data_IF_864477400357
#
_entry.id   IF_864477400357
#
_cell.length_a   1.000
_cell.length_b   1.000
_cell.length_c   1.000
_cell.angle_alpha   90.00
_cell.angle_beta   90.00
_cell.angle_gamma   90.00
#
_symmetry.space_group_name_H-M   'P 1'
#
loop_
_entity.id
_entity.type
_entity.pdbx_description
1 polymer ?
2 non-polymer ?
3 water ?
#
# COMPACT_ATOMS: atom_id res chain seq x y z
N UNK A 3 10.91 9.06 15.07
CA UNK A 3 10.96 9.09 13.61
C UNK A 3 10.41 10.41 13.08
N UNK A 4 10.56 10.62 11.76
CA UNK A 4 10.09 11.85 11.10
C UNK A 4 8.58 11.79 10.88
N UNK A 5 7.87 12.90 11.08
CA UNK A 5 6.44 12.93 10.76
C UNK A 5 6.20 12.71 9.27
N UNK A 6 4.97 12.28 8.95
CA UNK A 6 4.60 11.88 7.59
C UNK A 6 4.28 13.10 6.71
N UNK A 7 5.33 13.81 6.32
CA UNK A 7 5.16 14.91 5.38
C UNK A 7 5.00 14.36 3.96
N UNK A 8 4.49 15.15 3.02
CA UNK A 8 4.48 14.69 1.62
C UNK A 8 5.87 14.33 1.11
N UNK A 9 6.90 15.03 1.59
CA UNK A 9 8.28 14.68 1.22
C UNK A 9 8.63 13.28 1.70
N UNK A 10 8.33 12.97 2.96
CA UNK A 10 8.60 11.63 3.47
C UNK A 10 7.74 10.60 2.75
N UNK A 11 6.45 10.93 2.53
CA UNK A 11 5.59 10.06 1.73
C UNK A 11 6.23 9.73 0.39
N UNK A 12 6.68 10.76 -0.34
CA UNK A 12 7.30 10.53 -1.65
C UNK A 12 8.42 9.51 -1.56
N UNK A 13 9.26 9.62 -0.52
CA UNK A 13 10.41 8.73 -0.40
C UNK A 13 9.97 7.32 -0.03
N UNK A 14 8.97 7.18 0.84
CA UNK A 14 8.43 5.87 1.17
C UNK A 14 7.85 5.22 -0.07
N UNK A 15 7.01 5.96 -0.80
CA UNK A 15 6.37 5.37 -1.98
C UNK A 15 7.41 4.99 -3.01
N UNK A 16 8.40 5.85 -3.21
CA UNK A 16 9.44 5.56 -4.19
C UNK A 16 10.12 4.23 -3.87
N UNK A 17 10.47 4.02 -2.61
CA UNK A 17 11.17 2.81 -2.25
C UNK A 17 10.25 1.59 -2.32
N UNK A 18 8.99 1.74 -1.93
CA UNK A 18 8.05 0.62 -2.04
C UNK A 18 7.85 0.22 -3.49
N UNK A 19 7.71 1.22 -4.38
CA UNK A 19 7.46 0.93 -5.78
C UNK A 19 8.65 0.24 -6.44
N UNK A 20 9.87 0.57 -6.01
CA UNK A 20 11.07 0.02 -6.63
C UNK A 20 11.46 -1.32 -6.03
N UNK A 21 11.27 -1.52 -4.72
CA UNK A 21 11.79 -2.71 -4.10
C UNK A 21 10.76 -3.59 -3.42
N UNK A 22 9.49 -3.18 -3.35
CA UNK A 22 8.47 -3.96 -2.65
C UNK A 22 7.17 -4.01 -3.46
N UNK A 23 7.28 -4.08 -4.79
CA UNK A 23 6.08 -3.99 -5.62
C UNK A 23 5.14 -5.17 -5.40
N UNK A 24 5.69 -6.36 -5.11
CA UNK A 24 4.85 -7.52 -4.82
C UNK A 24 3.95 -7.26 -3.62
N UNK A 25 4.49 -6.63 -2.56
CA UNK A 25 3.67 -6.32 -1.39
C UNK A 25 2.56 -5.36 -1.74
N UNK A 26 2.85 -4.36 -2.59
CA UNK A 26 1.81 -3.40 -2.95
C UNK A 26 0.66 -4.10 -3.67
N UNK A 27 0.98 -5.06 -4.54
CA UNK A 27 -0.09 -5.78 -5.22
C UNK A 27 -0.91 -6.60 -4.23
N UNK A 28 -0.27 -7.17 -3.21
CA UNK A 28 -1.00 -7.84 -2.15
C UNK A 28 -1.93 -6.87 -1.42
N UNK A 29 -1.44 -5.67 -1.10
CA UNK A 29 -2.31 -4.66 -0.49
C UNK A 29 -3.54 -4.44 -1.36
N UNK A 30 -3.31 -4.21 -2.66
CA UNK A 30 -4.41 -3.93 -3.58
C UNK A 30 -5.41 -5.07 -3.62
N UNK A 31 -4.92 -6.32 -3.61
CA UNK A 31 -5.82 -7.46 -3.67
C UNK A 31 -6.62 -7.61 -2.39
N UNK A 32 -5.95 -7.67 -1.25
CA UNK A 32 -6.64 -8.04 -0.02
C UNK A 32 -7.31 -6.84 0.63
N UNK A 33 -6.58 -5.73 0.78
CA UNK A 33 -7.14 -4.55 1.43
C UNK A 33 -7.94 -3.70 0.45
N UNK A 34 -7.54 -3.66 -0.81
CA UNK A 34 -8.28 -2.94 -1.82
C UNK A 34 -9.38 -3.74 -2.49
N UNK A 35 -9.46 -5.04 -2.17
CA UNK A 35 -10.51 -5.92 -2.70
C UNK A 35 -10.54 -5.89 -4.22
N UNK A 36 -9.36 -5.93 -4.83
CA UNK A 36 -9.22 -5.96 -6.28
C UNK A 36 -8.88 -7.37 -6.72
N UNK A 37 -9.53 -7.83 -7.78
CA UNK A 37 -9.45 -9.24 -8.14
C UNK A 37 -8.16 -9.62 -8.86
N UNK A 38 -8.05 -9.28 -10.15
CA UNK A 38 -6.96 -9.78 -10.98
C UNK A 38 -5.91 -8.69 -11.17
N UNK A 39 -5.20 -8.42 -10.08
CA UNK A 39 -4.20 -7.35 -10.06
C UNK A 39 -2.97 -7.78 -10.84
N UNK A 40 -2.62 -7.00 -11.86
CA UNK A 40 -1.41 -7.24 -12.63
C UNK A 40 -0.20 -6.62 -11.94
N UNK A 41 -0.32 -5.36 -11.55
CA UNK A 41 0.70 -4.66 -10.79
C UNK A 41 0.01 -3.55 -10.02
N UNK A 42 0.68 -3.08 -8.97
CA UNK A 42 0.16 -1.96 -8.21
C UNK A 42 1.33 -1.09 -7.79
N UNK A 43 1.08 0.22 -7.73
CA UNK A 43 2.06 1.20 -7.31
C UNK A 43 1.47 2.05 -6.20
N UNK A 44 2.32 2.49 -5.28
CA UNK A 44 1.92 3.43 -4.24
C UNK A 44 2.13 4.84 -4.76
N UNK A 45 1.06 5.63 -4.75
CA UNK A 45 1.13 7.01 -5.22
C UNK A 45 1.37 7.98 -4.07
N UNK A 46 0.82 7.68 -2.90
CA UNK A 46 0.97 8.51 -1.71
C UNK A 46 0.68 7.66 -0.48
N UNK A 47 1.29 8.04 0.64
CA UNK A 47 0.90 7.52 1.94
C UNK A 47 0.84 8.70 2.90
N UNK A 48 -0.21 8.78 3.68
CA UNK A 48 -0.39 9.92 4.56
C UNK A 48 -0.89 9.40 5.91
N UNK A 49 -1.08 10.26 6.92
CA UNK A 49 -1.46 9.72 8.23
C UNK A 49 -2.72 8.86 8.22
N UNK A 50 -3.65 9.07 7.29
CA UNK A 50 -4.91 8.34 7.33
C UNK A 50 -5.07 7.26 6.27
N UNK A 51 -4.15 7.12 5.32
CA UNK A 51 -4.34 6.09 4.31
C UNK A 51 -3.25 6.11 3.26
N UNK A 52 -3.40 5.21 2.28
CA UNK A 52 -2.51 5.16 1.14
C UNK A 52 -3.31 5.13 -0.16
N UNK A 53 -2.75 5.76 -1.18
CA UNK A 53 -3.35 5.79 -2.51
C UNK A 53 -2.56 4.85 -3.40
N UNK A 54 -3.25 3.89 -4.01
CA UNK A 54 -2.65 2.91 -4.89
C UNK A 54 -3.15 3.10 -6.31
N UNK A 55 -2.24 2.96 -7.27
CA UNK A 55 -2.60 2.84 -8.68
C UNK A 55 -2.50 1.37 -9.04
N UNK A 56 -3.59 0.79 -9.51
CA UNK A 56 -3.72 -0.66 -9.64
C UNK A 56 -4.04 -1.00 -11.09
N UNK A 57 -3.21 -1.85 -11.69
CA UNK A 57 -3.37 -2.29 -13.07
C UNK A 57 -3.98 -3.69 -13.09
N UNK A 58 -4.91 -3.90 -14.01
CA UNK A 58 -5.54 -5.20 -14.24
C UNK A 58 -5.87 -5.30 -15.73
N UNK A 59 -6.73 -6.26 -16.08
CA UNK A 59 -7.13 -6.42 -17.48
C UNK A 59 -7.86 -5.18 -17.98
N UNK A 60 -8.76 -4.63 -17.16
CA UNK A 60 -9.58 -3.50 -17.55
C UNK A 60 -8.86 -2.17 -17.48
N UNK A 61 -7.54 -2.22 -17.27
CA UNK A 61 -6.75 -1.01 -17.21
C UNK A 61 -6.42 -0.57 -15.80
N UNK A 62 -6.29 0.74 -15.60
CA UNK A 62 -5.77 1.30 -14.36
C UNK A 62 -6.88 1.94 -13.55
N UNK A 63 -6.76 1.82 -12.24
CA UNK A 63 -7.73 2.34 -11.29
C UNK A 63 -6.96 2.80 -10.06
N UNK A 64 -7.35 3.94 -9.51
CA UNK A 64 -6.76 4.44 -8.28
C UNK A 64 -7.70 4.13 -7.13
N UNK A 65 -7.15 3.59 -6.06
CA UNK A 65 -7.96 3.29 -4.89
C UNK A 65 -7.26 3.85 -3.66
N UNK A 66 -8.04 4.03 -2.60
CA UNK A 66 -7.51 4.45 -1.31
C UNK A 66 -7.83 3.42 -0.25
N UNK A 67 -6.81 3.04 0.51
CA UNK A 67 -6.95 2.19 1.68
C UNK A 67 -6.80 3.09 2.89
N UNK A 68 -7.79 3.05 3.79
CA UNK A 68 -7.74 3.86 5.00
C UNK A 68 -7.29 3.03 6.20
N UNK A 69 -6.42 3.61 7.01
CA UNK A 69 -5.86 2.94 8.17
C UNK A 69 -6.82 3.05 9.35
N UNK A 70 -6.89 1.98 10.14
CA UNK A 70 -7.73 2.00 11.34
C UNK A 70 -7.32 3.12 12.29
N UNK A 71 -6.02 3.30 12.46
CA UNK A 71 -5.47 4.28 13.38
C UNK A 71 -4.50 5.17 12.61
N UNK A 72 -4.59 6.49 12.75
CA UNK A 72 -3.73 7.37 11.96
C UNK A 72 -2.25 7.17 12.29
N UNK A 73 -1.42 7.30 11.26
CA UNK A 73 0.02 7.19 11.45
C UNK A 73 0.58 8.49 12.00
N UNK A 74 1.50 8.39 12.96
CA UNK A 74 2.09 9.61 13.50
C UNK A 74 3.50 9.89 13.02
N UNK A 75 4.21 8.90 12.49
CA UNK A 75 5.57 9.13 12.00
C UNK A 75 5.92 8.00 11.04
N UNK A 76 7.14 8.05 10.50
CA UNK A 76 7.53 7.05 9.52
C UNK A 76 7.67 5.67 10.12
N UNK A 77 7.89 5.57 11.43
CA UNK A 77 7.96 4.26 12.06
C UNK A 77 6.59 3.60 12.09
N UNK A 78 5.54 4.37 12.44
CA UNK A 78 4.18 3.85 12.31
C UNK A 78 3.92 3.37 10.89
N UNK A 79 4.39 4.13 9.90
CA UNK A 79 4.22 3.70 8.52
C UNK A 79 4.90 2.37 8.29
N UNK A 80 6.13 2.23 8.78
CA UNK A 80 6.86 0.97 8.62
C UNK A 80 6.06 -0.18 9.22
N UNK A 81 5.59 -0.02 10.46
CA UNK A 81 4.89 -1.11 11.13
C UNK A 81 3.61 -1.50 10.38
N UNK A 82 2.89 -0.51 9.83
CA UNK A 82 1.65 -0.86 9.14
C UNK A 82 1.95 -1.54 7.81
N UNK A 83 3.00 -1.10 7.10
CA UNK A 83 3.32 -1.75 5.84
C UNK A 83 3.76 -3.19 6.08
N UNK A 84 4.50 -3.43 7.17
CA UNK A 84 4.89 -4.80 7.53
C UNK A 84 3.66 -5.63 7.87
N UNK A 85 2.82 -5.10 8.75
CA UNK A 85 1.66 -5.86 9.20
C UNK A 85 0.72 -6.17 8.04
N UNK A 86 0.50 -5.17 7.17
CA UNK A 86 -0.41 -5.38 6.04
C UNK A 86 0.12 -6.43 5.08
N UNK A 87 1.44 -6.47 4.88
CA UNK A 87 2.01 -7.49 4.02
C UNK A 87 1.79 -8.88 4.60
N UNK A 88 2.04 -9.04 5.90
CA UNK A 88 1.82 -10.33 6.56
C UNK A 88 0.36 -10.74 6.49
N UNK A 89 -0.53 -9.80 6.79
CA UNK A 89 -1.96 -10.09 6.79
C UNK A 89 -2.45 -10.43 5.39
N UNK A 90 -1.99 -9.68 4.38
CA UNK A 90 -2.41 -9.97 3.02
C UNK A 90 -1.93 -11.35 2.56
N UNK A 91 -0.69 -11.72 2.90
CA UNK A 91 -0.21 -13.05 2.53
C UNK A 91 -1.04 -14.14 3.18
N UNK A 92 -1.47 -13.92 4.43
CA UNK A 92 -2.34 -14.91 5.08
C UNK A 92 -3.68 -15.02 4.36
N UNK A 93 -4.30 -13.88 4.05
CA UNK A 93 -5.64 -13.90 3.46
C UNK A 93 -5.59 -14.40 2.04
N UNK A 94 -4.59 -13.97 1.27
CA UNK A 94 -4.53 -14.29 -0.14
C UNK A 94 -4.44 -15.77 -0.44
N UNK A 95 -4.10 -16.59 0.56
CA UNK A 95 -4.12 -18.04 0.36
C UNK A 95 -5.52 -18.53 0.03
N UNK A 96 -6.54 -17.99 0.70
CA UNK A 96 -7.92 -18.43 0.56
C UNK A 96 -8.71 -17.40 -0.23
N UNK A 97 -9.17 -17.78 -1.42
CA UNK A 97 -9.91 -16.87 -2.29
C UNK A 97 -11.26 -17.45 -2.71
X LIG B 1 10.04 -5.17 6.48
X LIG B 1 9.22 -1.18 3.89
X LIG B 1 13.10 0.80 6.05
X LIG B 1 13.85 -3.18 8.66
X LIG B 1 9.50 -4.28 5.59
X LIG B 1 8.39 -4.57 4.71
X LIG B 1 8.14 -3.46 3.99
X LIG B 1 9.10 -2.44 4.39
X LIG B 1 7.04 -3.29 2.92
X LIG B 1 7.62 -5.92 4.65
X LIG B 1 8.33 -6.84 3.65
X LIG B 1 7.47 -8.03 3.29
X LIG B 1 7.32 -8.28 2.07
X LIG B 1 6.93 -8.72 4.20
X LIG B 1 10.24 -0.31 4.25
X LIG B 1 10.40 1.02 3.72
X LIG B 1 11.46 1.59 4.32
X LIG B 1 12.00 0.61 5.24
X LIG B 1 9.44 1.61 2.67
X LIG B 1 12.07 2.99 4.11
X LIG B 1 11.79 3.75 3.06
X LIG B 1 13.62 -0.07 6.97
X LIG B 1 14.73 0.20 7.88
X LIG B 1 14.94 -0.92 8.60
X LIG B 1 13.97 -1.91 8.17
X LIG B 1 15.50 1.54 7.97
X LIG B 1 15.97 -1.24 9.72
X LIG B 1 16.98 -0.45 10.08
X LIG B 1 12.88 -4.05 8.27
X LIG B 1 12.68 -5.36 8.85
X LIG B 1 11.64 -5.92 8.25
X LIG B 1 11.13 -4.97 7.28
X LIG B 1 13.57 -5.99 9.94
X LIG B 1 11.05 -7.32 8.54
X LIG B 1 10.19 -7.19 9.80
X LIG B 1 9.45 -8.46 10.14
X LIG B 1 9.55 -9.47 9.41
X LIG B 1 8.73 -8.44 11.17
X LIG B 1 9.90 -2.99 5.37
X LIG B 1 11.24 -0.54 5.18
X LIG B 1 13.17 -1.36 7.18
X LIG B 1 11.91 -3.83 7.32
X LIG B 1 11.55 -2.15 6.20
#
# INVERSE_FOLDING_TARGET
MMADPLTPAISDRICKHMNEDHASAIALYAQVFGQQTDVTMAQMQAIDPTGMDLVVESEGGSKTIRIEFEQPLKDSEDAHQVLIAMAKQARSVGKNSLEHHHHHH
HEM CHA CHB CHC CHD C1A C2A C3A C4A CMA CAA CBA CGA O1A O2A C1B C2B C3B C4B CMB CAB CBB C1C C2C C3C C4C CMC CAC CBC C1D C2D C3D C4D CMD CAD CBD CGD O1D O2D NA NB NC ND FE
#
